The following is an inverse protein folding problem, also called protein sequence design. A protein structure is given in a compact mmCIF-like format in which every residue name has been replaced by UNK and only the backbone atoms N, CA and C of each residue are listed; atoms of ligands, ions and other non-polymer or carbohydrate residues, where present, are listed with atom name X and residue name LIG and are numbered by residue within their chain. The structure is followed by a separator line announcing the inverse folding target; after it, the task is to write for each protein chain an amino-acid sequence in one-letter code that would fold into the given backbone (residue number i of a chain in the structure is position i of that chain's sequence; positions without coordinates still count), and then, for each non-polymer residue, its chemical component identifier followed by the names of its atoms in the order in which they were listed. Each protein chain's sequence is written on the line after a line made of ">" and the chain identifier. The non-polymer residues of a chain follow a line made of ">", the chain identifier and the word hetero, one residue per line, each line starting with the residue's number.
data_IF_746905661621
#
_entry.id   IF_746905661621
#
_cell.length_a   1.000
_cell.length_b   1.000
_cell.length_c   1.000
_cell.angle_alpha   90.00
_cell.angle_beta   90.00
_cell.angle_gamma   90.00
#
_symmetry.space_group_name_H-M   'P 1'
#
loop_
_entity.id
_entity.type
_entity.pdbx_description
1 polymer ?
#
# COMPACT_ATOMS: atom_id res chain seq x y z
N UNK A 1 14.31 -1.62 -24.83
CA UNK A 1 13.60 -0.17 -24.37
C UNK A 1 12.76 -0.55 -24.05
N UNK A 2 11.85 -0.61 -23.25
CA UNK A 2 10.52 -1.50 -23.49
C UNK A 2 10.06 -1.51 -22.08
N UNK A 3 9.85 -0.43 -20.74
CA UNK A 3 9.27 -0.70 -19.69
C UNK A 3 8.44 0.60 -19.54
N UNK A 4 6.69 0.29 -19.64
CA UNK A 4 5.78 1.24 -19.47
C UNK A 4 4.72 0.33 -19.32
N UNK A 5 5.31 -0.62 -17.83
CA UNK A 5 3.74 -1.29 -17.25
C UNK A 5 3.48 -0.14 -17.03
N UNK A 6 1.91 0.10 -17.08
CA UNK A 6 1.34 0.86 -16.42
C UNK A 6 0.19 -0.06 -15.74
N UNK A 7 0.90 -0.34 -14.40
CA UNK A 7 -0.08 -1.61 -13.55
C UNK A 7 -1.23 -0.60 -13.09
N UNK A 8 -2.22 -1.32 -12.87
CA UNK A 8 -3.84 -1.07 -12.65
C UNK A 8 -3.62 -0.86 -10.93
N UNK A 9 -4.07 -0.14 -10.52
CA UNK A 9 -4.36 0.01 -9.05
C UNK A 9 -5.51 -0.31 -8.64
N UNK A 10 -5.34 -1.47 -7.58
CA UNK A 10 -7.02 -1.67 -6.80
C UNK A 10 -6.82 -1.24 -4.91
N UNK A 11 -7.83 -1.39 -4.70
CA UNK A 11 -8.06 -0.78 -3.18
C UNK A 11 -8.52 -2.19 -2.29
N UNK A 12 -7.94 -1.99 -1.00
CA UNK A 12 -8.81 -3.60 -0.40
C UNK A 12 -9.49 -2.82 0.78
N UNK A 13 -10.62 -2.99 0.63
CA UNK A 13 -11.29 -2.71 2.13
C UNK A 13 -11.81 -1.35 1.83
N UNK A 14 -11.40 -0.42 3.06
CA UNK A 14 -11.53 0.71 4.02
C UNK A 14 -10.38 1.39 3.12
N UNK A 15 -9.24 0.73 2.63
CA UNK A 15 -8.16 1.32 2.69
C UNK A 15 -7.82 2.91 1.21
N UNK A 16 -8.92 2.61 0.28
CA UNK A 16 -9.70 4.16 -0.12
C UNK A 16 -10.59 5.21 0.53
N UNK A 17 -10.95 4.94 0.88
CA UNK A 17 -11.89 5.52 2.46
C UNK A 17 -10.96 6.06 2.81
N UNK A 18 -10.17 5.75 3.91
CA UNK A 18 -9.17 6.14 4.80
C UNK A 18 -8.11 7.24 4.37
N UNK A 19 -7.53 6.88 2.93
CA UNK A 19 -6.92 7.58 1.97
C UNK A 19 -8.12 8.64 1.47
N UNK A 20 -9.10 8.71 0.80
CA UNK A 20 -9.85 10.39 1.00
C UNK A 20 -10.44 11.24 2.31
N UNK A 21 -10.23 10.34 3.49
CA UNK A 21 -9.95 11.34 4.80
C UNK A 21 -8.57 11.83 5.41
N UNK A 22 -7.98 11.55 4.69
CA UNK A 22 -6.34 12.22 5.17
C UNK A 22 -6.59 13.33 4.45
N UNK A 23 -5.55 14.58 5.18
CA UNK A 23 -5.36 15.60 4.90
C UNK A 23 -5.07 15.75 3.43
N UNK A 24 -5.05 17.49 2.94
CA UNK A 24 -5.13 17.30 1.49
C UNK A 24 -3.34 17.10 0.97
N UNK A 25 -2.54 17.36 1.97
CA UNK A 25 -0.87 17.24 1.67
C UNK A 25 -0.66 15.83 1.43
N UNK A 26 -1.00 15.38 2.54
CA UNK A 26 -0.87 13.56 2.39
C UNK A 26 -1.60 12.92 1.62
N UNK A 27 -2.79 13.15 0.95
CA UNK A 27 -3.36 12.22 -0.40
C UNK A 27 -2.49 12.92 -1.37
N UNK A 28 -2.22 13.95 -1.57
CA UNK A 28 -1.19 14.33 -2.89
C UNK A 28 -0.03 13.34 -1.97
N UNK A 29 0.99 13.14 -1.72
CA UNK A 29 1.92 12.20 -1.30
C UNK A 29 1.79 11.31 -1.77
N UNK A 30 0.66 10.59 -0.98
CA UNK A 30 0.02 9.06 -1.15
C UNK A 30 0.24 8.95 -3.32
N UNK A 31 -0.88 9.55 -3.36
CA UNK A 31 -1.04 9.85 -5.35
C UNK A 31 -0.21 9.86 -5.89
N UNK A 32 0.95 10.72 -5.31
CA UNK A 32 2.21 11.22 -6.38
C UNK A 32 3.27 9.78 -6.29
N UNK A 33 3.17 8.86 -4.69
CA UNK A 33 3.77 7.51 -4.51
C UNK A 33 3.38 6.57 -5.18
N UNK A 34 2.03 6.37 -5.10
CA UNK A 34 0.86 4.79 -6.25
C UNK A 34 1.27 5.26 -7.51
N UNK A 35 1.08 6.60 -7.83
CA UNK A 35 1.63 7.15 -9.54
C UNK A 35 2.93 6.41 -9.99
N UNK A 36 3.66 6.47 -8.99
CA UNK A 36 5.14 6.12 -9.54
C UNK A 36 5.23 4.91 -9.50
N UNK A 37 4.86 4.00 -8.38
CA UNK A 37 4.60 2.88 -8.21
C UNK A 37 4.01 1.80 -9.66
N UNK A 38 3.03 2.81 -10.01
CA UNK A 38 2.18 2.35 -11.06
C UNK A 38 2.91 2.09 -12.14
N UNK A 39 3.89 3.07 -12.48
CA UNK A 39 4.61 3.14 -13.48
C UNK A 39 6.04 2.16 -13.19
N UNK A 40 6.62 1.50 -12.80
CA UNK A 40 7.52 0.68 -12.14
C UNK A 40 8.47 1.63 -11.36
N UNK A 41 8.17 2.84 -10.71
CA UNK A 41 8.78 3.19 -10.28
C UNK A 41 8.68 3.42 -8.35
N UNK A 42 9.82 4.52 -7.78
CA UNK A 42 9.61 4.28 -6.30
C UNK A 42 9.99 5.44 -5.85
N UNK A 43 8.68 6.24 -5.00
CA UNK A 43 8.80 7.24 -4.23
C UNK A 43 9.89 7.57 -3.25
N UNK A 44 10.66 8.36 -3.45
CA UNK A 44 11.48 8.45 -1.60
C UNK A 44 10.87 8.64 -0.51
N UNK A 45 9.46 8.86 -0.16
CA UNK A 45 8.27 8.30 0.55
C UNK A 45 8.28 6.69 0.91
N UNK A 46 8.13 6.39 -0.26
CA UNK A 46 8.20 4.49 -0.13
C UNK A 46 9.21 4.00 0.33
N UNK A 47 9.29 2.58 1.00
CA UNK A 47 10.09 1.56 1.54
C UNK A 47 9.40 0.36 1.52
N UNK A 48 10.43 -0.82 1.66
CA UNK A 48 9.89 -2.03 1.70
C UNK A 48 9.52 -1.80 3.39
N UNK A 49 7.92 -2.76 3.44
CA UNK A 49 7.90 -2.82 4.75
C UNK A 49 8.43 -4.04 5.38
N UNK A 50 9.17 -3.97 6.72
CA UNK A 50 9.53 -4.65 7.41
C UNK A 50 8.87 -6.31 7.65
N UNK A 51 9.61 -7.24 7.73
CA UNK A 51 8.99 -8.34 8.01
C UNK A 51 7.75 -9.26 7.01
N UNK A 52 7.80 -8.55 5.66
CA UNK A 52 6.68 -9.01 4.80
C UNK A 52 7.31 -9.16 3.72
N UNK A 53 8.95 -9.09 3.56
CA UNK A 53 9.50 -9.32 2.19
C UNK A 53 9.55 -8.33 1.39
N UNK A 54 10.22 -8.25 -0.07
CA UNK A 54 10.52 -7.33 -0.80
C UNK A 54 8.93 -7.17 -1.62
N UNK A 55 8.19 -7.64 -1.29
CA UNK A 55 6.28 -7.94 -2.29
C UNK A 55 5.78 -6.76 -1.54
N UNK A 56 5.72 -6.72 -0.22
CA UNK A 56 5.23 -5.38 0.20
C UNK A 56 5.85 -4.00 0.61
N UNK A 57 5.50 -2.80 0.67
CA UNK A 57 5.68 -1.47 0.57
C UNK A 57 4.75 -0.43 1.20
N UNK A 58 5.22 0.42 2.22
CA UNK A 58 5.01 1.01 2.97
C UNK A 58 5.34 2.59 2.09
N UNK A 59 4.16 3.29 2.18
CA UNK A 59 4.48 4.99 1.93
C UNK A 59 4.05 5.70 3.37
N UNK A 60 5.29 6.47 3.58
CA UNK A 60 4.82 7.14 4.75
C UNK A 60 5.20 8.78 4.67
N UNK A 61 3.64 9.50 5.28
CA UNK A 61 3.97 10.82 5.18
C UNK A 61 3.59 11.14 6.45
N UNK A 62 3.74 12.55 6.44
CA UNK A 62 3.87 13.37 7.97
C UNK A 62 3.46 14.86 7.78
N UNK A 63 2.24 15.23 8.81
CA UNK A 63 1.99 16.79 9.09
C UNK A 63 1.87 16.82 10.81
N UNK A 64 1.31 17.73 10.94
CA UNK A 64 1.18 18.90 12.34
C UNK A 64 0.58 17.71 12.78
N UNK A 65 -0.91 17.00 12.58
CA UNK A 65 -1.64 16.19 13.29
C UNK A 65 -0.77 14.08 13.92
N UNK A 66 0.03 14.31 13.09
CA UNK A 66 0.89 12.40 13.05
C UNK A 66 1.21 12.41 11.33
N UNK A 67 1.82 11.02 11.77
CA UNK A 67 2.14 9.94 10.53
C UNK A 67 0.72 9.21 9.87
N UNK A 68 1.64 9.46 8.81
CA UNK A 68 0.48 8.82 7.97
C UNK A 68 0.69 7.39 7.18
N UNK A 69 0.30 6.14 7.11
CA UNK A 69 0.73 5.00 5.99
C UNK A 69 -0.25 4.46 5.29
N UNK A 70 0.52 4.37 4.32
CA UNK A 70 -0.12 3.29 3.31
C UNK A 70 0.52 2.18 2.85
N UNK A 71 -0.39 1.08 2.86
CA UNK A 71 0.52 -0.11 2.53
C UNK A 71 0.09 -1.12 1.17
N UNK A 72 1.32 -1.14 0.24
CA UNK A 72 0.84 -1.59 -0.81
C UNK A 72 1.44 -2.52 -1.74
N UNK A 73 1.11 -3.41 -2.29
CA UNK A 73 1.87 -4.90 -2.48
C UNK A 73 2.99 -4.09 -4.08
N UNK A 74 4.15 -5.15 -4.15
CA UNK A 74 4.73 -4.82 -5.50
C UNK A 74 3.34 -5.45 -6.51
N UNK A 75 3.52 -5.42 -7.78
CA UNK A 75 2.71 -5.69 -8.74
C UNK A 75 2.41 -7.20 -8.63
N UNK A 76 1.03 -7.81 -8.63
CA UNK A 76 0.39 -9.07 -8.78
C UNK A 76 -0.06 -9.32 -9.75
N UNK A 77 0.54 -9.85 -10.95
CA UNK A 77 0.36 -9.86 -12.61
C UNK A 77 0.47 -8.58 -12.86
N UNK A 78 -0.56 -7.54 -13.17
CA UNK A 78 -0.70 -5.93 -13.57
C UNK A 78 -0.94 -5.08 -12.95
N UNK A 79 -1.22 -5.85 -11.55
CA UNK A 79 -2.15 -4.82 -10.69
C UNK A 79 -1.55 -4.90 -9.46
N UNK A 80 -1.40 -3.26 -8.99
CA UNK A 80 -0.84 -3.00 -7.32
C UNK A 80 -2.22 -2.99 -6.77
N UNK A 81 -2.16 -3.80 -5.42
CA UNK A 81 -2.92 -3.37 -4.48
C UNK A 81 -2.95 -2.17 -3.22
N UNK A 82 -3.36 -1.50 -2.83
CA UNK A 82 -3.50 -1.16 -1.82
C UNK A 82 -4.13 -1.32 -0.83
N UNK A 83 -3.18 -2.46 0.31
CA UNK A 83 -3.64 -2.96 1.02
C UNK A 83 -4.67 -2.51 2.81
N UNK A 84 -3.48 -1.34 2.91
CA UNK A 84 -4.01 -0.76 4.07
C UNK A 84 -3.91 0.73 3.95
N UNK A 85 -4.23 1.69 4.62
CA UNK A 85 -4.51 3.07 5.19
C UNK A 85 -4.71 3.39 6.22
N UNK A 86 -4.07 4.13 6.72
CA UNK A 86 -3.73 4.43 8.43
C UNK A 86 -3.27 5.76 8.92
N UNK A 87 -3.65 6.38 10.03
CA UNK A 87 -2.91 7.53 10.58
C UNK A 87 -2.35 6.70 11.70
N UNK A 88 -1.17 6.90 11.95
CA UNK A 88 -0.71 6.26 13.44
C UNK A 88 -1.20 7.11 14.51
N UNK A 89 -1.82 6.87 15.29
CA UNK A 89 -2.15 7.59 16.79
C UNK A 89 -1.55 7.89 17.96
N UNK A 90 0.07 7.78 17.84
CA UNK A 90 0.75 7.62 18.53
C UNK A 90 2.22 8.36 17.87
N UNK A 91 2.15 9.39 18.41
CA UNK A 91 3.80 10.09 17.78
C UNK A 91 5.32 9.34 18.25
N UNK A 92 5.28 8.63 19.30
CA UNK A 92 5.91 7.98 19.83
C UNK A 92 6.43 6.69 18.92
N UNK A 93 7.88 6.08 18.79
CA UNK A 93 8.25 4.81 17.76
C UNK A 93 7.82 5.18 16.60
N UNK A 94 9.13 4.24 15.52
CA UNK A 94 8.94 4.32 14.40
C UNK A 94 8.32 2.75 13.63
N UNK A 95 8.18 2.12 14.68
CA UNK A 95 7.35 0.82 14.28
C UNK A 95 5.70 0.78 14.12
N UNK A 96 5.65 0.13 13.01
CA UNK A 96 3.67 0.12 12.89
C UNK A 96 3.34 -0.37 14.09
N UNK A 97 1.91 -0.03 14.45
CA UNK A 97 1.59 -0.81 15.69
C UNK A 97 0.67 -1.98 15.36
N UNK A 98 1.35 -3.16 16.17
CA UNK A 98 0.70 -4.31 16.52
C UNK A 98 -0.52 -4.28 15.45
N UNK A 99 -1.63 -4.23 15.51
CA UNK A 99 -2.98 -3.95 15.54
C UNK A 99 -3.17 -4.06 13.52
N UNK A 100 -2.14 -3.20 13.38
CA UNK A 100 -2.22 -2.73 11.80
C UNK A 100 -1.13 -3.93 10.89
N UNK A 101 -0.61 -4.41 11.42
CA UNK A 101 0.43 -5.14 11.65
C UNK A 101 -0.56 -6.77 11.03
N UNK A 102 -1.28 -6.88 12.29
CA UNK A 102 -1.91 -7.94 11.54
C UNK A 102 -3.11 -8.15 10.71
N UNK A 103 -4.06 -6.62 10.89
CA UNK A 103 -5.03 -6.70 9.54
C UNK A 103 -4.35 -6.32 8.76
N UNK A 104 -2.64 -6.22 8.57
CA UNK A 104 -2.29 -6.10 6.86
C UNK A 104 -1.50 -7.81 6.45
N UNK A 105 -1.67 -8.26 7.39
CA UNK A 105 -0.90 -9.62 7.39
C UNK A 105 -2.76 -10.38 7.04
N UNK A 106 -3.66 -10.28 7.63
CA UNK A 106 -4.84 -10.95 7.02
C UNK A 106 -5.53 -10.47 5.83
N UNK A 107 -5.41 -8.95 5.45
CA UNK A 107 -5.84 -8.61 4.14
C UNK A 107 -4.79 -9.31 2.82
N UNK A 108 -3.63 -9.29 2.96
CA UNK A 108 -2.25 -10.00 1.91
C UNK A 108 -2.70 -11.49 2.12
N UNK A 109 -3.54 -12.09 3.01
CA UNK A 109 -3.77 -13.72 2.96
C UNK A 109 -4.64 -13.95 1.93
N UNK A 110 -6.02 -12.84 2.50
CA UNK A 110 -7.13 -12.57 1.52
C UNK A 110 -7.28 -12.39 0.26
N UNK A 111 -6.11 -11.41 -0.33
CA UNK A 111 -6.18 -11.37 -1.66
C UNK A 111 -5.35 -12.53 -2.08
N UNK A 112 -4.35 -12.80 -1.85
CA UNK A 112 -3.15 -13.79 -2.51
C UNK A 112 -4.42 -15.16 -2.92
N UNK A 113 -5.16 -15.29 -1.70
CA UNK A 113 -6.33 -16.19 -1.80
C UNK A 113 -6.86 -16.12 -3.14
N UNK A 114 -7.56 -15.05 -3.17
CA UNK A 114 -8.85 -14.65 -4.37
C UNK A 114 -7.61 -14.42 -5.56
N UNK A 115 -6.79 -14.19 -5.95
CA UNK A 115 -5.56 -14.04 -6.85
C UNK A 115 -5.64 -15.29 -7.64
N UNK A 116 -4.65 -16.52 -6.66
CA UNK A 116 -4.86 -17.68 -6.74
C UNK A 116 -6.27 -18.67 -7.25
N UNK A 117 -7.06 -18.43 -6.81
CA UNK A 117 -8.54 -19.16 -7.09
C UNK A 117 -8.81 -18.54 -8.37
N UNK A 118 -8.58 -17.19 -8.64
CA UNK A 118 -9.10 -16.54 -10.00
C UNK A 118 -7.83 -17.10 -11.28
N UNK A 119 -7.18 -17.41 -11.08
CA UNK A 119 -5.76 -17.82 -11.85
C UNK A 119 -6.14 -19.18 -12.37
N UNK A 120 -6.69 -19.99 -11.15
CA UNK A 120 -6.88 -21.55 -11.34
C UNK A 120 -8.61 -21.73 -12.40
N UNK A 121 -8.94 -20.67 -11.89
CA UNK A 121 -10.76 -20.68 -12.92
C UNK A 121 -10.22 -19.92 -14.52
N UNK A 122 -9.17 -19.65 -14.62
CA UNK A 122 -8.78 -19.25 -15.98
C UNK A 122 -7.82 -20.19 -16.93
N UNK A 123 -7.48 -21.24 -16.11
CA UNK A 123 -6.26 -22.24 -16.43
C UNK A 123 -7.51 -23.60 -17.49
#
# INVERSE_FOLDING_TARGET
>A
MGITTNARLAWLADSKSNVKAFPAAIRYDFGYALYLAQRGGMSASAKPLHGFGSGVMEIRSNDASGTYRAVYTVSIGDTIYVVHAFQKKSKAGVATPKPEIQLIRQRLKQLLSEVKNAEKKSS
#
